data_IF_356477428310
#
_entry.id   IF_356477428310
#
_cell.length_a   1.000
_cell.length_b   1.000
_cell.length_c   1.000
_cell.angle_alpha   90.00
_cell.angle_beta   90.00
_cell.angle_gamma   90.00
#
_symmetry.space_group_name_H-M   'P 1'
#
loop_
_entity.id
_entity.type
_entity.pdbx_description
1 polymer ?
#
# COMPACT_ATOMS: atom_id res chain seq x y z
N UNK A 1 -3.82 -29.65 -27.32
CA UNK A 1 -2.76 -28.61 -27.30
C UNK A 1 -3.80 -27.02 -28.29
N UNK A 2 -4.72 -26.89 -26.92
CA UNK A 2 -6.09 -25.95 -27.27
C UNK A 2 -6.82 -25.79 -26.39
N UNK A 3 -6.59 -25.19 -25.28
CA UNK A 3 -7.24 -24.90 -24.34
C UNK A 3 -6.48 -23.63 -23.13
N UNK A 4 -5.27 -23.00 -23.42
CA UNK A 4 -4.45 -22.45 -22.70
C UNK A 4 -4.99 -20.77 -22.87
N UNK A 5 -6.09 -20.45 -23.37
CA UNK A 5 -6.48 -18.79 -23.77
C UNK A 5 -7.84 -18.72 -23.21
N UNK A 6 -8.78 -19.50 -22.88
CA UNK A 6 -9.90 -19.49 -22.32
C UNK A 6 -10.34 -17.72 -22.08
N UNK A 7 -9.53 -17.25 -20.98
CA UNK A 7 -10.23 -15.71 -20.28
C UNK A 7 -8.90 -14.52 -20.53
N UNK A 8 -8.61 -14.26 -22.06
CA UNK A 8 -8.61 -13.10 -21.96
C UNK A 8 -9.47 -11.65 -22.41
N UNK A 9 -9.57 -10.99 -21.34
CA UNK A 9 -10.55 -10.12 -21.21
C UNK A 9 -10.08 -8.64 -21.72
N UNK A 10 -10.62 -8.31 -22.71
CA UNK A 10 -9.86 -7.03 -23.50
C UNK A 10 -10.17 -5.74 -22.58
N UNK A 11 -9.65 -4.94 -22.03
CA UNK A 11 -9.25 -3.86 -21.16
C UNK A 11 -9.39 -2.77 -21.99
N UNK A 12 -10.42 -1.49 -21.42
CA UNK A 12 -9.62 -0.41 -22.31
C UNK A 12 -8.75 0.28 -21.50
N UNK A 13 -7.60 0.58 -22.34
CA UNK A 13 -6.48 1.50 -21.89
C UNK A 13 -7.08 3.20 -20.81
N UNK A 14 -7.37 3.48 -21.11
CA UNK A 14 -8.60 4.64 -20.97
C UNK A 14 -8.87 4.17 -19.32
N UNK A 15 -9.60 3.38 -19.15
CA UNK A 15 -10.54 3.04 -18.25
C UNK A 15 -9.30 3.01 -17.19
N UNK A 16 -8.58 1.60 -17.76
CA UNK A 16 -7.26 0.85 -16.88
C UNK A 16 -6.53 1.51 -16.01
N UNK A 17 -5.91 3.24 -17.02
CA UNK A 17 -4.91 3.77 -16.59
C UNK A 17 -5.72 4.87 -15.33
N UNK A 18 -6.79 4.95 -15.41
CA UNK A 18 -7.39 6.01 -14.91
C UNK A 18 -7.88 5.61 -13.36
N UNK A 19 -7.75 3.73 -13.28
CA UNK A 19 -8.39 2.93 -12.51
C UNK A 19 -6.96 3.13 -11.67
N UNK A 20 -6.17 2.68 -12.45
CA UNK A 20 -4.64 2.54 -11.74
C UNK A 20 -4.16 3.33 -10.90
N UNK A 21 -4.10 4.81 -11.73
CA UNK A 21 -3.74 5.87 -11.07
C UNK A 21 -4.49 6.49 -10.10
N UNK A 22 -5.85 6.26 -9.60
CA UNK A 22 -6.57 6.80 -8.60
C UNK A 22 -6.28 5.88 -7.39
N UNK A 23 -6.04 4.20 -7.48
CA UNK A 23 -6.02 3.38 -6.50
C UNK A 23 -4.20 3.68 -6.16
N UNK A 24 -3.61 3.93 -6.81
CA UNK A 24 -1.66 4.46 -6.52
C UNK A 24 -1.82 5.72 -5.64
N UNK A 25 -2.45 6.83 -6.36
CA UNK A 25 -2.42 7.94 -5.73
C UNK A 25 -3.58 7.43 -3.79
N UNK A 26 -4.72 6.80 -3.83
CA UNK A 26 -4.90 6.92 -3.03
C UNK A 26 -4.34 6.36 -1.85
N UNK A 27 -3.70 4.80 -2.47
CA UNK A 27 -2.49 4.17 -1.51
C UNK A 27 -1.51 4.81 -0.77
N UNK A 28 -0.93 6.23 -1.62
CA UNK A 28 0.13 7.05 -1.43
C UNK A 28 -0.64 8.10 0.13
N UNK A 29 -1.27 8.57 -0.49
CA UNK A 29 -2.68 9.57 0.52
C UNK A 29 -2.65 8.79 1.96
N UNK A 30 -3.52 7.70 2.01
CA UNK A 30 -4.02 7.05 3.11
C UNK A 30 -2.82 6.47 3.80
N UNK A 31 -1.85 5.75 3.16
CA UNK A 31 -0.78 4.49 3.48
C UNK A 31 0.52 4.69 3.93
N UNK A 32 1.07 5.87 3.37
CA UNK A 32 2.15 6.37 2.99
C UNK A 32 2.66 8.26 3.29
N UNK A 33 1.81 8.39 2.95
CA UNK A 33 2.67 10.12 3.01
C UNK A 33 1.80 11.02 3.98
N UNK A 34 0.70 10.68 4.06
CA UNK A 34 0.10 11.52 5.28
C UNK A 34 0.08 11.12 6.74
N UNK A 35 0.63 11.62 7.94
CA UNK A 35 0.84 10.97 9.35
C UNK A 35 -1.04 10.98 9.76
N UNK A 36 -1.43 10.28 11.03
CA UNK A 36 -2.32 10.38 11.88
C UNK A 36 -2.50 11.16 12.81
N UNK A 37 -3.67 12.01 12.62
CA UNK A 37 -3.66 13.05 13.77
C UNK A 37 -3.84 12.82 14.97
N UNK A 38 -3.98 11.10 14.96
CA UNK A 38 -4.04 10.87 17.14
C UNK A 38 -2.21 10.90 17.33
N UNK A 39 -1.54 10.44 16.62
CA UNK A 39 -0.19 9.90 17.13
C UNK A 39 0.94 10.88 16.25
N UNK A 40 0.44 11.87 14.85
CA UNK A 40 1.28 12.42 13.93
C UNK A 40 1.99 11.22 13.29
N UNK A 41 2.28 10.46 13.21
CA UNK A 41 3.45 9.36 12.83
C UNK A 41 2.71 8.45 11.29
N UNK A 42 3.61 8.41 10.84
CA UNK A 42 3.80 7.68 9.59
C UNK A 42 3.16 6.29 10.03
N UNK A 43 2.59 5.43 8.46
CA UNK A 43 2.97 4.09 9.06
C UNK A 43 4.18 3.39 9.44
N UNK A 44 5.35 4.02 8.55
CA UNK A 44 6.68 3.55 8.70
C UNK A 44 7.31 3.41 9.79
N UNK A 45 7.20 4.51 10.73
CA UNK A 45 6.89 4.96 11.98
C UNK A 45 6.79 4.16 13.32
N UNK A 46 5.36 3.82 12.82
CA UNK A 46 4.65 2.74 13.53
C UNK A 46 5.26 1.63 14.14
N UNK A 47 5.53 0.81 12.58
CA UNK A 47 6.00 -0.21 12.42
C UNK A 47 7.43 -0.48 13.18
N UNK A 48 8.08 0.67 13.01
CA UNK A 48 9.76 0.60 13.86
C UNK A 48 9.90 0.48 15.13
N UNK A 49 8.64 1.83 15.77
CA UNK A 49 8.78 1.37 17.07
C UNK A 49 7.89 0.56 18.04
N UNK A 50 7.18 -0.26 16.80
CA UNK A 50 6.70 -1.44 17.47
C UNK A 50 7.19 -2.53 17.33
N UNK A 51 8.56 -2.87 16.18
CA UNK A 51 9.50 -3.98 16.36
C UNK A 51 10.33 -3.64 17.53
N UNK A 52 11.04 -1.92 17.20
CA UNK A 52 11.44 -2.23 18.30
C UNK A 52 11.52 -2.29 20.26
N UNK A 53 9.90 -2.15 20.37
CA UNK A 53 9.26 -2.88 21.55
C UNK A 53 9.41 -3.96 21.77
N UNK A 54 8.79 -4.93 20.76
CA UNK A 54 9.03 -6.48 20.53
C UNK A 54 10.62 -7.21 20.67
N UNK A 55 11.28 -6.45 20.21
CA UNK A 55 12.74 -6.73 20.47
C UNK A 55 13.09 -6.43 21.73
N UNK A 56 12.34 -5.93 22.67
CA UNK A 56 12.78 -5.38 24.10
C UNK A 56 14.27 -4.60 23.69
N UNK A 57 14.59 -3.79 22.92
CA UNK A 57 15.26 -2.77 22.81
C UNK A 57 15.81 -1.65 23.64
N UNK A 58 15.73 -1.92 24.59
CA UNK A 58 15.05 -0.96 26.02
C UNK A 58 17.25 -0.94 25.95
N UNK A 59 17.67 0.39 26.34
CA UNK A 59 18.86 0.38 27.06
C UNK A 59 18.53 0.75 28.35
N UNK A 60 18.71 -0.17 29.67
CA UNK A 60 18.72 -0.31 30.80
C UNK A 60 20.72 -0.98 31.46
#
# INVERSE_FOLDING_TARGET
>A
MGELAKEILPVNIEDELKQSYLDYAMSVIVGRALPDVRDGLKPVHRRVLFAMSELGNDWN
#
